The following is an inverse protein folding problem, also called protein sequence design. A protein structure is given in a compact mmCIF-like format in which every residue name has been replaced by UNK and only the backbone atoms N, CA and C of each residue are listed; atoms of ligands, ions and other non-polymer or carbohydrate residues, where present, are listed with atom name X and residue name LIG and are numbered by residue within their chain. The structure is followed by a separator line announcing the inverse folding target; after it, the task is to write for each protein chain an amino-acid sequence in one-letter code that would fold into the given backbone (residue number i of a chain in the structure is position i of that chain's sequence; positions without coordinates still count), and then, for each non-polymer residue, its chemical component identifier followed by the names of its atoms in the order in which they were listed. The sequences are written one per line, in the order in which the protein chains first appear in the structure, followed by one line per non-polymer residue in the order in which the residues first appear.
data_IF_785066559804
#
_entry.id   IF_785066559804
#
_cell.length_a   1.000
_cell.length_b   1.000
_cell.length_c   1.000
_cell.angle_alpha   90.00
_cell.angle_beta   90.00
_cell.angle_gamma   90.00
#
_symmetry.space_group_name_H-M   'P 1'
#
loop_
_entity.id
_entity.type
_entity.pdbx_description
1 polymer ?
#
# COMPACT_ATOMS: atom_id res chain seq x y z
N UNK A 1 -16.96 14.63 -12.17
CA UNK A 1 -15.39 13.61 -12.22
C UNK A 1 -16.09 12.46 -11.52
N UNK A 2 -16.15 11.40 -12.26
CA UNK A 2 -15.95 10.15 -11.45
C UNK A 2 -14.59 9.41 -10.96
N UNK A 3 -14.69 8.85 -9.50
CA UNK A 3 -13.75 8.72 -8.79
C UNK A 3 -13.99 7.17 -8.50
N UNK A 4 -12.46 6.19 -8.64
CA UNK A 4 -12.40 4.89 -8.17
C UNK A 4 -11.68 4.72 -6.78
N UNK A 5 -12.49 4.25 -6.33
CA UNK A 5 -11.67 3.99 -4.77
C UNK A 5 -10.98 2.22 -4.57
N UNK A 6 -9.52 2.19 -4.55
CA UNK A 6 -8.76 1.22 -4.49
C UNK A 6 -8.11 0.97 -3.24
N UNK A 7 -8.66 -0.25 -3.08
CA UNK A 7 -6.92 -1.16 -1.88
C UNK A 7 -7.06 -2.49 -2.69
N UNK A 8 -5.50 -2.18 -2.47
CA UNK A 8 -4.39 -3.94 -3.10
C UNK A 8 -3.92 -4.81 -1.88
N UNK A 9 -4.02 -6.22 -1.98
CA UNK A 9 -3.31 -6.69 -1.06
C UNK A 9 -2.25 -7.67 -2.02
N UNK A 10 -1.19 -7.32 -1.21
CA UNK A 10 0.14 -8.06 -1.99
C UNK A 10 1.00 -8.84 -1.11
N UNK A 11 1.58 -9.61 -2.38
CA UNK A 11 2.82 -10.69 -1.31
C UNK A 11 3.92 -9.94 -2.50
N UNK A 12 5.13 -10.17 -1.41
CA UNK A 12 6.51 -9.90 -1.83
C UNK A 12 7.19 -10.79 -0.99
N UNK A 13 8.50 -11.63 -1.24
CA UNK A 13 9.24 -11.87 -0.17
C UNK A 13 10.20 -10.51 0.55
N UNK A 14 10.28 -9.55 -0.87
CA UNK A 14 11.01 -8.27 0.02
C UNK A 14 10.46 -8.08 1.08
N UNK A 15 10.96 -7.24 2.26
CA UNK A 15 10.26 -6.73 3.20
C UNK A 15 10.28 -5.10 2.79
N UNK A 16 8.93 -5.00 2.80
CA UNK A 16 8.68 -3.44 2.76
C UNK A 16 9.18 -2.40 3.67
N UNK A 17 9.08 -2.92 5.22
CA UNK A 17 9.50 -1.95 5.90
C UNK A 17 11.20 -1.59 5.95
N UNK A 18 12.35 -2.25 5.12
CA UNK A 18 13.50 -1.99 5.25
C UNK A 18 13.82 -1.13 3.80
N UNK A 19 12.85 -1.45 2.93
CA UNK A 19 13.26 -1.38 1.48
C UNK A 19 12.61 0.07 0.76
N UNK A 20 10.97 0.19 1.64
CA UNK A 20 10.15 1.07 0.85
C UNK A 20 9.57 0.47 -0.10
N UNK A 21 8.98 1.06 -0.79
CA UNK A 21 7.41 0.72 -1.75
C UNK A 21 8.04 0.51 -3.12
N UNK A 22 9.16 1.57 -3.40
CA UNK A 22 9.76 1.50 -4.65
C UNK A 22 9.83 0.00 -4.96
N UNK A 23 11.33 -0.13 -3.84
CA UNK A 23 12.17 -1.79 -4.40
C UNK A 23 11.45 -2.86 -3.87
N UNK A 24 10.21 -2.79 -3.07
CA UNK A 24 9.38 -3.37 -2.90
C UNK A 24 8.52 -3.83 -4.45
N UNK A 25 7.74 -3.04 -4.93
CA UNK A 25 7.37 -2.96 -6.00
C UNK A 25 8.00 -3.59 -7.10
N UNK A 26 9.29 -3.63 -7.30
CA UNK A 26 10.25 -3.96 -8.28
C UNK A 26 10.66 -5.80 -7.84
N UNK A 27 9.85 -6.29 -7.07
CA UNK A 27 10.68 -7.59 -6.60
C UNK A 27 9.79 -8.24 -7.48
N UNK A 28 10.46 -9.26 -8.35
CA UNK A 28 10.34 -10.69 -9.03
C UNK A 28 9.10 -11.37 -8.93
N UNK A 29 8.65 -11.38 -7.26
CA UNK A 29 7.88 -11.97 -6.86
C UNK A 29 6.62 -11.53 -6.28
N UNK A 30 6.74 -10.19 -6.31
CA UNK A 30 5.32 -9.16 -6.33
C UNK A 30 4.19 -9.48 -7.06
N UNK A 31 3.46 -9.92 -5.85
CA UNK A 31 1.80 -10.46 -6.89
C UNK A 31 1.08 -9.70 -6.18
N UNK A 32 0.10 -9.32 -6.78
CA UNK A 32 -1.47 -8.83 -6.43
C UNK A 32 -2.10 -9.77 -6.16
N UNK A 33 -2.74 -10.13 -4.66
CA UNK A 33 -3.44 -10.92 -4.51
C UNK A 33 -4.86 -10.69 -4.50
N UNK A 34 -5.49 -9.32 -3.77
CA UNK A 34 -6.86 -9.21 -3.68
C UNK A 34 -6.99 -7.77 -4.40
N UNK A 35 -7.87 -7.72 -5.03
CA UNK A 35 -8.10 -6.25 -5.68
C UNK A 35 -9.43 -5.56 -5.47
N UNK A 36 -9.94 -4.73 -4.16
CA UNK A 36 -10.84 -4.20 -3.87
C UNK A 36 -11.14 -2.62 -4.55
N UNK A 37 -12.04 -2.45 -5.13
CA UNK A 37 -12.76 -1.61 -5.55
C UNK A 37 -14.09 -0.92 -4.97
N UNK A 38 -14.33 0.77 -5.87
CA UNK A 38 -15.55 1.05 -5.64
C UNK A 38 -15.51 1.99 -6.85
N UNK A 39 -16.51 1.97 -7.52
CA UNK A 39 -16.95 3.93 -8.22
C UNK A 39 -17.83 4.59 -6.98
N UNK A 40 -17.34 5.74 -7.35
CA UNK A 40 -18.14 6.85 -6.36
C UNK A 40 -18.86 6.20 -5.40
N UNK A 41 -19.86 6.30 -5.14
CA UNK A 41 -20.67 5.57 -3.98
C UNK A 41 -21.19 3.93 -4.37
N UNK A 42 -20.86 3.46 -5.17
CA UNK A 42 -21.64 1.95 -5.66
C UNK A 42 -20.59 1.08 -4.58
N UNK A 43 -21.13 -0.28 -4.23
CA UNK A 43 -20.88 -1.16 -3.65
C UNK A 43 -19.34 -2.16 -3.97
N UNK A 44 -19.05 -2.17 -3.00
CA UNK A 44 -17.42 -2.54 -3.33
C UNK A 44 -17.55 -3.61 -3.52
N UNK A 45 -16.50 -4.23 -4.87
CA UNK A 45 -16.52 -5.20 -5.63
C UNK A 45 -14.64 -6.02 -4.73
N UNK A 46 -14.61 -7.09 -4.93
CA UNK A 46 -13.24 -7.68 -4.50
C UNK A 46 -12.81 -8.42 -5.77
N UNK A 47 -12.04 -8.37 -6.23
CA UNK A 47 -11.32 -9.42 -7.13
C UNK A 47 -10.03 -10.24 -6.74
N UNK A 48 -10.16 -11.52 -6.62
CA UNK A 48 -9.77 -12.17 -6.00
C UNK A 48 -8.47 -13.13 -7.13
N UNK A 49 -7.37 -11.98 -7.47
CA UNK A 49 -6.65 -12.08 -8.24
C UNK A 49 -5.71 -13.87 -7.90
N UNK A 50 -5.22 -13.94 -6.83
CA UNK A 50 -5.02 -15.31 -6.39
C UNK A 50 -5.25 -16.05 -6.76
N UNK A 51 -6.92 -16.65 -7.03
CA UNK A 51 -7.32 -17.58 -7.54
C UNK A 51 -8.10 -17.61 -8.48
N UNK A 52 -7.99 -16.26 -9.33
CA UNK A 52 -7.87 -16.45 -11.02
C UNK A 52 -8.83 -15.56 -11.27
N UNK A 53 -9.05 -15.01 -10.62
CA UNK A 53 -10.22 -13.35 -11.54
C UNK A 53 -8.66 -12.75 -11.59
N UNK A 54 -9.59 -11.78 -12.92
CA UNK A 54 -8.87 -10.60 -13.78
C UNK A 54 -9.31 -9.58 -13.21
N UNK A 55 -8.62 -8.22 -13.89
CA UNK A 55 -9.08 -7.49 -13.61
C UNK A 55 -9.82 -6.68 -14.85
N UNK A 56 -10.97 -5.96 -15.26
CA UNK A 56 -11.91 -6.24 -16.36
C UNK A 56 -11.21 -4.85 -17.67
N UNK A 57 -10.97 -5.23 -18.53
CA UNK A 57 -10.55 -4.24 -19.55
C UNK A 57 -10.73 -2.72 -19.23
N UNK A 58 -12.11 -2.68 -18.72
CA UNK A 58 -12.78 -1.50 -18.42
C UNK A 58 -11.96 -0.88 -17.10
N UNK A 59 -11.94 -1.47 -16.23
CA UNK A 59 -10.71 -0.96 -14.54
C UNK A 59 -9.95 -1.13 -15.05
N UNK A 60 -8.84 -1.55 -16.12
CA UNK A 60 -7.50 -0.99 -16.76
C UNK A 60 -7.75 -0.19 -16.75
N UNK A 61 -8.67 0.27 -18.00
CA UNK A 61 -8.24 1.44 -18.60
C UNK A 61 -9.23 2.64 -17.60
N UNK A 62 -10.11 2.28 -16.67
CA UNK A 62 -10.25 3.89 -15.99
C UNK A 62 -8.93 3.83 -14.87
N UNK A 63 -8.22 2.91 -14.45
CA UNK A 63 -6.83 3.23 -13.36
C UNK A 63 -6.07 4.14 -14.43
N UNK A 64 -6.13 4.07 -15.77
CA UNK A 64 -5.08 4.65 -16.58
C UNK A 64 -5.72 6.51 -17.34
N UNK A 65 -6.81 6.38 -17.14
CA UNK A 65 -7.86 7.37 -17.51
C UNK A 65 -7.27 8.76 -16.96
N UNK A 66 -7.51 9.60 -17.14
CA UNK A 66 -6.47 11.15 -16.56
C UNK A 66 -8.53 11.88 -16.26
N UNK A 67 -9.37 11.10 -16.53
CA UNK A 67 -10.76 11.78 -15.85
C UNK A 67 -11.48 10.87 -15.35
N UNK A 68 -10.54 9.95 -14.31
CA UNK A 68 -11.17 8.85 -13.14
C UNK A 68 -9.87 9.60 -12.25
N UNK A 69 -10.42 10.30 -10.85
CA UNK A 69 -9.28 10.09 -10.06
C UNK A 69 -9.78 9.11 -9.29
N UNK A 70 -8.56 8.23 -9.10
CA UNK A 70 -7.80 7.59 -8.17
C UNK A 70 -7.81 7.55 -6.53
N UNK A 71 -8.47 6.97 -5.54
CA UNK A 71 -8.55 7.47 -4.24
C UNK A 71 -8.21 5.89 -3.33
N UNK A 72 -7.03 6.34 -2.61
CA UNK A 72 -6.86 5.32 -1.46
C UNK A 72 -6.59 5.70 -0.30
N UNK A 73 -6.29 5.38 0.80
CA UNK A 73 -5.40 5.49 2.01
C UNK A 73 -3.86 4.99 1.96
N UNK A 74 -2.94 5.74 1.73
CA UNK A 74 -1.57 6.04 1.56
C UNK A 74 -1.13 5.32 -0.16
N UNK A 75 -1.74 6.13 -0.93
CA UNK A 75 -1.93 5.95 -2.13
C UNK A 75 -0.88 5.43 -2.92
N UNK A 76 0.05 6.27 -2.50
CA UNK A 76 1.13 5.60 -3.22
C UNK A 76 2.03 4.45 -3.22
N UNK A 77 1.32 3.66 -2.53
CA UNK A 77 1.18 2.17 -2.20
C UNK A 77 0.70 1.37 -3.55
N UNK A 78 -0.72 1.75 -3.45
CA UNK A 78 -1.42 0.88 -4.64
C UNK A 78 -0.75 1.69 -6.33
N UNK A 79 -0.80 3.00 -6.24
CA UNK A 79 0.11 3.39 -7.72
C UNK A 79 1.36 3.05 -7.80
N UNK A 80 2.16 2.74 -7.15
CA UNK A 80 3.68 2.04 -7.75
C UNK A 80 3.73 0.83 -7.97
N UNK A 81 2.55 0.27 -6.68
CA UNK A 81 2.51 -1.51 -6.86
C UNK A 81 1.67 -1.41 -8.39
N UNK A 82 0.73 -1.02 -8.60
CA UNK A 82 -0.11 -0.93 -10.24
C UNK A 82 0.53 -0.79 -11.52
N UNK A 83 1.35 0.51 -11.11
CA UNK A 83 2.85 0.97 -12.01
C UNK A 83 3.30 -0.18 -12.88
N UNK A 84 3.87 -1.26 -11.80
CA UNK A 84 4.94 -2.19 -11.98
C UNK A 84 4.29 -3.38 -12.21
N UNK A 85 2.83 -3.69 -11.45
CA UNK A 85 1.92 -4.55 -12.55
C UNK A 85 1.70 -4.50 -13.74
N UNK A 86 1.23 -3.54 -13.78
CA UNK A 86 0.98 -3.30 -15.76
C UNK A 86 1.68 -2.59 -16.19
N UNK A 87 3.28 -2.70 -16.10
CA UNK A 87 4.50 -2.35 -16.73
C UNK A 87 4.23 -0.85 -17.27
N UNK A 88 3.64 0.54 -16.77
CA UNK A 88 3.06 1.43 -17.04
C UNK A 88 3.01 2.49 -15.97
N UNK A 89 3.78 3.39 -15.63
CA UNK A 89 3.78 4.56 -15.18
C UNK A 89 2.25 5.21 -14.66
N UNK A 90 1.72 5.24 -13.96
CA UNK A 90 0.47 5.70 -13.85
C UNK A 90 0.60 7.29 -13.17
N UNK A 91 0.58 8.28 -13.65
CA UNK A 91 0.56 9.31 -13.49
C UNK A 91 -0.41 10.11 -12.40
N UNK A 92 0.85 10.64 -10.70
CA UNK A 92 0.33 11.15 -9.50
C UNK A 92 -0.83 11.63 -9.32
N UNK A 93 -0.76 13.01 -10.83
CA UNK A 93 -2.02 14.19 -10.75
C UNK A 93 -3.64 13.48 -10.81
N UNK A 94 -3.69 11.91 -10.83
CA UNK A 94 -4.89 11.59 -11.01
C UNK A 94 -5.07 10.34 -9.59
N UNK A 95 -4.09 10.88 -8.66
CA UNK A 95 -4.56 9.97 -7.38
C UNK A 95 -4.57 11.01 -5.91
N UNK A 96 -5.46 10.79 -5.61
CA UNK A 96 -5.75 11.38 -4.44
C UNK A 96 -5.67 10.82 -3.44
N UNK A 97 -5.22 11.04 -2.21
CA UNK A 97 -4.28 10.09 -0.38
C UNK A 97 -5.71 10.57 0.13
N UNK A 98 -5.98 9.77 0.67
CA UNK A 98 -6.73 9.88 1.89
C UNK A 98 -5.78 10.58 3.08
N UNK A 99 -4.75 9.50 3.56
CA UNK A 99 -3.82 9.91 4.58
C UNK A 99 -3.59 11.42 4.67
N UNK A 100 -2.87 11.62 3.25
CA UNK A 100 -2.90 12.97 3.29
C UNK A 100 -3.36 13.88 3.51
N UNK A 101 -4.90 13.50 2.82
CA UNK A 101 -6.02 14.84 3.31
C UNK A 101 -6.41 14.42 5.05
N UNK A 102 -5.93 13.52 5.61
CA UNK A 102 -6.56 13.37 7.07
C UNK A 102 -5.71 14.51 7.70
N UNK A 103 -4.25 13.94 7.47
CA UNK A 103 -3.06 14.76 7.83
C UNK A 103 -3.03 16.37 7.79
N UNK A 104 -3.15 16.68 6.67
CA UNK A 104 -3.89 17.97 6.54
C UNK A 104 -4.36 18.61 7.31
N UNK A 105 -5.85 17.87 7.94
CA UNK A 105 -6.99 18.62 9.24
C UNK A 105 -6.04 17.91 10.36
N UNK A 106 -5.37 17.80 10.58
CA UNK A 106 -4.03 17.41 12.04
C UNK A 106 -5.35 15.80 12.67
N UNK A 107 -5.78 15.32 11.70
CA UNK A 107 -6.38 14.06 12.40
C UNK A 107 -5.54 12.77 11.89
N UNK A 108 -5.07 11.66 12.05
CA UNK A 108 -4.20 10.14 12.36
C UNK A 108 -3.88 9.99 11.11
N UNK A 109 -2.58 9.39 10.70
CA UNK A 109 -1.92 9.21 9.60
C UNK A 109 -2.70 7.47 8.98
N UNK A 110 -2.97 6.41 10.17
CA UNK A 110 -3.91 5.46 10.36
C UNK A 110 -4.94 5.62 9.89
N UNK A 111 -5.31 4.29 8.85
CA UNK A 111 -7.40 4.25 8.42
C UNK A 111 -7.75 4.54 9.47
N UNK A 112 -7.52 2.95 10.44
CA UNK A 112 -8.19 2.84 11.51
C UNK A 112 -8.36 4.07 12.77
N UNK A 113 -7.05 4.42 12.72
CA UNK A 113 -6.83 5.76 14.28
C UNK A 113 -8.14 6.64 13.33
N UNK A 114 -8.12 7.22 11.87
CA UNK A 114 -8.97 8.37 11.25
C UNK A 114 -10.39 7.73 11.66
N UNK A 115 -10.44 6.35 11.33
CA UNK A 115 -12.06 5.99 11.15
C UNK A 115 -12.13 6.56 12.97
N UNK A 116 -11.76 5.79 13.97
CA UNK A 116 -12.65 6.55 15.42
C UNK A 116 -12.34 7.60 15.34
N UNK A 117 -11.10 8.76 15.20
CA UNK A 117 -11.40 10.00 15.28
C UNK A 117 -12.52 10.46 14.66
N UNK A 118 -12.66 9.94 13.24
CA UNK A 118 -14.08 10.65 12.74
C UNK A 118 -15.75 10.20 13.38
N UNK A 119 -15.75 9.04 14.38
CA UNK A 119 -16.08 8.31 15.03
C UNK A 119 -17.51 7.73 14.00
N UNK A 120 -16.48 6.95 12.92
CA UNK A 120 -17.50 6.60 11.57
C UNK A 120 -18.13 5.29 12.91
N UNK A 121 -19.46 4.79 12.28
CA UNK A 121 -20.07 3.61 13.29
C UNK A 121 -19.07 1.79 13.04
N UNK A 122 -19.78 1.63 13.52
CA UNK A 122 -18.38 -0.14 14.07
C UNK A 122 -18.53 -0.68 12.66
N UNK A 123 -19.74 -0.47 11.49
CA UNK A 123 -19.85 -1.34 10.52
C UNK A 123 -18.84 -0.66 9.50
N UNK A 124 -18.10 0.27 9.27
CA UNK A 124 -17.59 1.54 8.75
C UNK A 124 -16.13 1.18 9.21
N UNK A 125 -15.47 0.62 10.65
CA UNK A 125 -14.07 1.22 11.25
C UNK A 125 -13.49 -0.38 10.26
N UNK A 126 -11.89 -0.43 9.88
CA UNK A 126 -11.46 -0.70 9.81
C UNK A 126 -11.06 -2.53 10.77
N UNK A 127 -11.01 -3.35 10.37
CA UNK A 127 -10.89 -5.04 10.96
C UNK A 127 -9.76 -4.91 11.48
N UNK A 128 -9.82 -4.92 12.87
CA UNK A 128 -8.68 -5.22 14.10
C UNK A 128 -7.68 -7.10 13.25
N UNK A 129 -8.62 -7.98 12.66
CA UNK A 129 -7.67 -8.59 12.48
C UNK A 129 -6.88 -8.44 11.02
N UNK A 130 -6.92 -7.41 10.62
CA UNK A 130 -5.94 -7.29 8.96
C UNK A 130 -4.44 -7.48 9.55
N UNK A 131 -4.18 -7.20 10.79
CA UNK A 131 -2.13 -7.45 10.64
C UNK A 131 -1.75 -8.64 10.45
N UNK A 132 -2.88 -9.65 11.41
CA UNK A 132 -2.37 -11.11 11.34
C UNK A 132 -2.86 -11.85 10.38
N UNK A 133 -3.57 -11.21 9.19
CA UNK A 133 -4.02 -11.64 7.73
C UNK A 133 -2.94 -11.59 6.73
N UNK A 134 -2.59 -9.94 6.82
CA UNK A 134 -1.14 -9.41 6.31
C UNK A 134 0.03 -10.25 6.43
N UNK A 135 0.16 -10.83 7.78
CA UNK A 135 1.60 -11.46 7.95
C UNK A 135 1.59 -12.78 7.56
N UNK A 136 0.08 -13.46 7.53
CA UNK A 136 0.16 -14.80 6.99
C UNK A 136 0.04 -14.96 5.49
N UNK A 137 -0.60 -14.05 4.63
CA UNK A 137 -0.23 -14.30 3.20
C UNK A 137 0.57 -13.03 2.59
N UNK A 138 0.29 -12.37 3.03
CA UNK A 138 1.82 -11.30 2.41
C UNK A 138 3.00 -11.30 2.36
N UNK A 139 3.32 -11.83 3.65
CA UNK A 139 4.64 -11.92 3.79
C UNK A 139 5.51 -14.18 3.40
N UNK A 140 6.70 -13.87 2.83
CA UNK A 140 7.13 -14.99 3.83
C UNK A 140 6.84 -15.93 4.80
N UNK A 141 6.62 -16.92 5.46
CA UNK A 141 6.80 -17.79 6.48
C UNK A 141 7.68 -18.69 6.62
N UNK A 142 8.18 -19.12 7.57
CA UNK A 142 9.41 -19.64 8.27
C UNK A 142 8.69 -21.47 8.02
N UNK A 143 9.80 -22.32 6.68
CA UNK A 143 9.84 -23.99 6.87
C UNK A 143 9.83 -24.15 8.08
N UNK A 144 8.61 -25.18 8.23
CA UNK A 144 8.65 -25.60 9.70
C UNK A 144 8.05 -27.40 9.15
N UNK A 145 8.07 -28.23 9.86
CA UNK A 145 7.40 -29.45 9.73
C UNK A 145 6.54 -29.30 9.73
N UNK A 146 5.26 -28.83 10.72
CA UNK A 146 3.96 -28.60 10.84
C UNK A 146 3.35 -27.81 9.43
N UNK A 147 3.97 -26.99 8.79
CA UNK A 147 3.40 -26.01 7.45
C UNK A 147 4.29 -26.94 6.26
N UNK A 148 4.75 -28.42 6.11
CA UNK A 148 4.90 -29.01 4.70
C UNK A 148 6.37 -28.24 4.72
N UNK A 149 7.28 -27.61 5.39
CA UNK A 149 8.40 -27.04 4.94
C UNK A 149 7.94 -25.70 3.80
N UNK A 150 6.63 -25.40 4.05
CA UNK A 150 6.79 -24.27 3.01
C UNK A 150 7.44 -23.01 3.26
N UNK A 151 7.73 -21.78 2.46
CA UNK A 151 7.82 -20.33 2.59
C UNK A 151 7.17 -19.55 2.51
N UNK A 152 5.66 -20.26 1.54
CA UNK A 152 4.87 -18.73 1.75
C UNK A 152 3.40 -20.01 1.88
N UNK A 153 2.53 -19.14 2.43
CA UNK A 153 0.91 -19.59 2.37
C UNK A 153 0.30 -19.03 1.41
N UNK A 154 -0.49 -19.98 0.40
CA UNK A 154 -1.50 -19.42 -0.23
C UNK A 154 -2.92 -20.02 -0.06
N UNK A 155 -3.93 -19.26 -0.86
CA UNK A 155 -5.22 -19.17 -0.32
C UNK A 155 -5.82 -20.40 0.04
N UNK A 156 -4.92 -21.49 -0.44
CA UNK A 156 -5.85 -23.35 -0.51
C UNK A 156 -5.20 -23.52 0.77
N UNK A 157 -4.43 -22.73 1.72
CA UNK A 157 -3.92 -23.49 3.15
C UNK A 157 -4.54 -22.93 4.45
N UNK A 158 -5.49 -21.92 4.04
CA UNK A 158 -6.01 -21.41 5.23
C UNK A 158 -7.64 -20.97 4.55
N UNK A 159 -8.40 -21.96 3.96
CA UNK A 159 -9.75 -20.92 3.05
C UNK A 159 -10.29 -20.28 3.85
N UNK A 160 -10.80 -20.43 5.33
CA UNK A 160 -11.40 -19.55 6.25
C UNK A 160 -10.76 -18.32 6.13
N UNK A 161 -8.99 -18.23 6.49
CA UNK A 161 -8.30 -16.88 6.59
C UNK A 161 -8.40 -16.41 5.22
N UNK A 162 -8.50 -16.98 4.38
CA UNK A 162 -8.52 -16.31 3.17
C UNK A 162 -9.99 -15.77 2.55
N UNK A 163 -10.93 -16.36 3.22
CA UNK A 163 -12.33 -15.65 3.59
C UNK A 163 -12.65 -14.41 3.89
N UNK A 164 -11.76 -14.65 5.51
CA UNK A 164 -11.55 -12.82 6.28
C UNK A 164 -10.98 -12.32 5.36
N UNK A 165 -9.84 -12.48 4.96
CA UNK A 165 -8.97 -11.79 3.93
C UNK A 165 -9.28 -10.71 2.95
N UNK A 166 -10.32 -11.27 2.51
CA UNK A 166 -11.43 -11.06 1.30
C UNK A 166 -12.33 -9.78 1.87
N UNK A 167 -12.63 -10.18 2.83
CA UNK A 167 -13.76 -9.12 3.84
C UNK A 167 -12.80 -8.19 4.55
N UNK A 168 -11.52 -8.45 4.94
CA UNK A 168 -10.88 -7.15 5.07
C UNK A 168 -10.25 -6.41 4.17
N UNK A 169 -9.71 -6.73 3.10
CA UNK A 169 -9.73 -5.66 2.23
C UNK A 169 -11.03 -4.82 1.19
N UNK A 170 -11.71 -5.81 1.33
CA UNK A 170 -13.84 -5.21 1.65
C UNK A 170 -13.45 -4.01 1.85
N UNK A 171 -13.73 -4.03 3.29
CA UNK A 171 -13.98 -3.55 4.48
C UNK A 171 -12.82 -2.04 4.49
N UNK A 172 -11.57 -2.33 3.76
CA UNK A 172 -11.04 -0.96 4.29
C UNK A 172 -11.00 -0.23 3.06
N UNK A 173 -11.61 -0.64 1.74
CA UNK A 173 -12.56 0.30 0.96
C UNK A 173 -13.51 1.08 1.62
N UNK A 174 -14.05 0.18 2.22
CA UNK A 174 -15.91 1.09 2.79
C UNK A 174 -15.27 1.51 4.00
N UNK A 175 -14.27 1.68 4.71
CA UNK A 175 -13.77 2.67 5.58
C UNK A 175 -13.37 3.82 5.01
N UNK A 176 -11.97 3.57 3.65
CA UNK A 176 -11.90 4.62 3.25
C UNK A 176 -12.61 5.59 2.64
N UNK A 177 -13.70 5.43 1.97
CA UNK A 177 -14.85 6.02 1.08
C UNK A 177 -15.57 6.59 2.08
N UNK A 178 -15.81 5.91 3.23
CA UNK A 178 -17.11 6.79 4.53
C UNK A 178 -15.41 7.78 4.99
N UNK A 179 -14.25 7.62 4.94
CA UNK A 179 -13.25 8.39 5.65
C UNK A 179 -13.75 9.74 4.51
N UNK A 180 -13.07 9.24 2.98
CA UNK A 180 -13.54 10.58 2.09
C UNK A 180 -14.97 11.11 2.22
N UNK A 181 -15.70 10.78 1.89
CA UNK A 181 -17.29 11.28 2.31
C UNK A 181 -16.67 12.54 3.57
N UNK A 182 -16.35 12.30 4.80
CA UNK A 182 -15.89 13.25 6.11
C UNK A 182 -15.15 14.45 5.69
N UNK A 183 -14.34 14.25 4.97
CA UNK A 183 -12.89 14.72 4.67
C UNK A 183 -13.38 15.87 3.59
N UNK A 184 -14.38 15.24 2.56
CA UNK A 184 -14.95 16.47 1.23
C UNK A 184 -15.59 17.18 2.15
N UNK A 185 -16.10 17.64 3.77
CA UNK A 185 -16.69 18.89 3.55
C UNK A 185 -15.40 19.71 4.12
N UNK A 186 -14.71 19.46 3.57
CA UNK A 186 -13.38 20.28 3.89
C UNK A 186 -11.76 19.88 3.06
N UNK A 187 -12.02 20.41 1.83
CA UNK A 187 -11.63 19.74 0.55
C UNK A 187 -10.03 20.65 0.48
N UNK A 188 -9.50 19.84 0.04
CA UNK A 188 -7.60 20.20 0.08
C UNK A 188 -8.04 21.05 -1.45
N UNK A 189 -7.56 22.55 -0.70
CA UNK A 189 -7.18 23.29 -2.09
C UNK A 189 -6.09 22.59 -2.90
N UNK A 190 -6.86 22.56 -4.74
CA UNK A 190 -5.73 22.10 -5.86
C UNK A 190 -4.15 22.69 -5.78
N UNK A 191 -4.06 23.22 -4.94
CA UNK A 191 -2.75 24.11 -4.63
C UNK A 191 -1.95 22.62 -4.00
N UNK A 192 -2.19 22.05 -3.04
CA UNK A 192 -2.19 21.03 -2.25
C UNK A 192 -2.11 19.96 -3.14
N UNK A 193 -2.58 19.39 -4.00
CA UNK A 193 -2.64 18.55 -5.00
C UNK A 193 -1.54 17.98 -5.69
N UNK A 194 -1.34 19.37 -5.99
CA UNK A 194 -0.64 20.15 -7.34
C UNK A 194 1.14 19.41 -6.35
N UNK A 195 1.49 19.91 -5.12
CA UNK A 195 2.45 19.47 -4.64
C UNK A 195 1.94 18.03 -3.97
N UNK A 196 1.36 17.24 -3.60
CA UNK A 196 0.85 16.27 -3.46
C UNK A 196 1.55 15.37 -4.68
N UNK A 197 1.15 16.10 -6.01
CA UNK A 197 1.42 15.14 -7.32
C UNK A 197 3.11 15.64 -7.45
N UNK A 198 3.64 16.50 -6.68
CA UNK A 198 4.49 16.94 -7.07
C UNK A 198 5.99 16.18 -6.01
N UNK A 199 5.47 16.05 -5.30
CA UNK A 199 6.53 14.75 -4.21
C UNK A 199 6.48 13.38 -4.56
N UNK A 200 5.23 12.99 -5.28
CA UNK A 200 5.22 12.17 -5.66
C UNK A 200 6.26 11.44 -7.00
N UNK A 201 6.28 12.81 -7.87
CA UNK A 201 7.05 12.52 -9.33
C UNK A 201 8.72 13.08 -8.64
N UNK A 202 9.24 13.45 -7.88
CA UNK A 202 10.35 13.78 -7.08
C UNK A 202 10.70 12.09 -6.39
N UNK A 203 9.39 11.09 -6.10
CA UNK A 203 10.16 9.99 -5.35
C UNK A 203 10.11 9.42 -6.69
N UNK A 204 9.15 8.88 -7.72
CA UNK A 204 9.47 8.41 -8.44
C UNK A 204 10.53 8.73 -9.61
N UNK A 205 11.27 9.41 -9.56
CA UNK A 205 12.46 10.11 -10.46
C UNK A 205 13.70 9.64 -9.50
N UNK A 206 13.43 9.47 -7.89
CA UNK A 206 14.85 9.50 -7.05
C UNK A 206 15.88 10.60 -7.44
N UNK A 207 16.55 10.30 -6.33
CA UNK A 207 17.69 11.52 -6.02
C UNK A 207 19.15 10.58 -6.72
N UNK A 208 20.10 11.15 -7.42
CA UNK A 208 21.24 10.42 -7.77
C UNK A 208 22.31 10.65 -7.25
N UNK A 209 22.49 9.56 -6.72
CA UNK A 209 23.59 9.43 -5.76
C UNK A 209 24.98 8.68 -6.11
N UNK A 210 26.31 9.18 -5.58
CA UNK A 210 27.78 8.40 -5.66
C UNK A 210 27.65 7.38 -5.03
N UNK A 211 27.70 6.50 -5.55
CA UNK A 211 27.79 4.77 -5.52
C UNK A 211 29.18 4.69 -4.97
N UNK A 212 30.13 4.95 -5.60
CA UNK A 212 31.54 4.82 -4.59
C UNK A 212 31.73 5.26 -3.53
N UNK A 213 31.47 7.01 -3.76
CA UNK A 213 31.17 7.68 -2.23
C UNK A 213 30.86 7.03 -1.23
N UNK A 214 29.36 6.49 -1.04
CA UNK A 214 28.54 5.92 -0.23
C UNK A 214 28.92 4.54 0.26
N UNK A 215 29.93 3.75 -0.99
CA UNK A 215 30.47 2.40 -0.49
C UNK A 215 31.73 2.76 0.77
N UNK A 216 32.48 3.37 -0.32
CA UNK A 216 33.50 3.97 0.68
C UNK A 216 33.14 4.83 2.46
N UNK A 217 32.41 5.43 2.32
CA UNK A 217 31.76 5.89 3.54
C UNK A 217 31.45 5.14 4.48
N UNK A 218 30.17 3.80 3.59
CA UNK A 218 30.14 2.94 4.63
C UNK A 218 30.97 1.57 5.16
N UNK A 219 32.17 1.32 4.31
CA UNK A 219 33.32 0.61 5.02
C UNK A 219 34.28 1.46 5.56
N UNK A 220 33.73 2.84 5.76
CA UNK A 220 34.73 3.84 7.15
C UNK A 220 33.61 3.72 8.28
N UNK A 221 32.27 3.72 7.90
CA UNK A 221 31.50 3.94 9.38
C UNK A 221 31.48 2.04 10.00
N UNK A 222 32.02 1.60 9.22
CA UNK A 222 31.96 0.02 9.84
C UNK A 222 33.29 0.06 10.89
N UNK A 223 34.42 0.35 10.34
CA UNK A 223 35.47 0.24 10.90
C UNK A 223 36.02 0.90 11.83
N UNK A 224 35.32 2.37 11.63
CA UNK A 224 35.13 3.16 12.69
C UNK A 224 34.14 2.08 14.32
N UNK A 225 32.95 1.98 13.59
CA UNK A 225 32.25 1.38 15.01
C UNK A 225 33.42 0.52 15.36
N UNK A 226 34.02 -0.76 14.78
CA UNK A 226 34.83 -1.31 15.37
C UNK A 226 35.60 -1.13 16.10
N UNK A 227 36.18 -0.03 16.00
CA UNK A 227 37.19 0.54 16.62
C UNK A 227 36.87 1.59 17.98
N UNK A 228 35.67 1.85 17.96
CA UNK A 228 35.01 2.72 18.73
C UNK A 228 34.69 1.18 20.00
N UNK A 229 34.24 0.25 19.54
CA UNK A 229 33.57 -0.60 20.26
C UNK A 229 34.58 -1.08 20.79
N UNK A 230 35.82 -1.28 20.94
CA UNK A 230 36.72 -1.86 21.16
C UNK A 230 37.86 -1.07 22.28
N UNK A 231 37.37 0.43 21.74
CA UNK A 231 38.13 1.04 22.90
C UNK A 231 37.13 1.31 24.01
N UNK A 232 35.93 0.92 24.14
CA UNK A 232 34.61 0.78 25.04
C UNK A 232 35.13 -0.42 25.94
N UNK A 233 35.75 -1.82 25.19
CA UNK A 233 35.67 -3.05 26.54
C UNK A 233 37.31 -2.78 26.89
N UNK A 234 38.06 -1.87 26.60
CA UNK A 234 39.68 -2.01 27.47
C UNK A 234 39.31 -1.13 28.30
#
# INVERSE_FOLDING_TARGET
MRTLHIDIETYSSVDIGKCGVYRYAESEDLEILLFAYAYDHDDVTVLDLACGDELTEELIRDIQDPNVIKIAHNATFERVCLSNFSKKPLDPKQWHCTMVHALSLGLPASLADVGKALKLDEDKQKMAIGKRLITYFCKPCKPTIANGQRTRNYPHHDPERWRLFKEYNRQDVVTEMAIYDRLMKFPLPDSEWRLYSLDQWINDYGIKVDADMMGSVIEFSKEHEKKLRKECEE
#
